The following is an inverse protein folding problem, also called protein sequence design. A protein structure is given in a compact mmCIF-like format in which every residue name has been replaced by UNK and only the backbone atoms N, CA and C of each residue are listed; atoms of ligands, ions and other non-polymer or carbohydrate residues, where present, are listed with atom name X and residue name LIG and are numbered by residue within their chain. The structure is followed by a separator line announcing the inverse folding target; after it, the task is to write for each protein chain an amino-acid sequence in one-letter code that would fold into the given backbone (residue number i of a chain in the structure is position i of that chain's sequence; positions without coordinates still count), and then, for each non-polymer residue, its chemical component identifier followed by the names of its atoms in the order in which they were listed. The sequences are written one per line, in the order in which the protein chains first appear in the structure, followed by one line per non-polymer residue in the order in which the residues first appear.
data_IF_117211446398
#
_entry.id   IF_117211446398
#
_cell.length_a   1.000
_cell.length_b   1.000
_cell.length_c   1.000
_cell.angle_alpha   90.00
_cell.angle_beta   90.00
_cell.angle_gamma   90.00
#
_symmetry.space_group_name_H-M   'P 1'
#
loop_
_entity.id
_entity.type
_entity.pdbx_description
1 polymer ?
#
# COMPACT_ATOMS: atom_id res chain seq x y z
N UNK A 1 4.85 11.02 2.94
CA UNK A 1 4.40 11.95 3.09
C UNK A 1 3.82 11.84 4.38
N UNK A 2 3.95 12.81 5.47
CA UNK A 2 3.37 12.56 7.22
C UNK A 2 4.13 13.86 7.69
N UNK A 3 5.10 14.41 7.55
CA UNK A 3 5.63 15.20 8.75
C UNK A 3 5.22 16.90 7.77
N UNK A 4 4.43 17.00 6.95
CA UNK A 4 4.18 18.37 6.49
C UNK A 4 5.24 19.32 6.82
N UNK A 5 6.33 19.11 6.25
CA UNK A 5 7.67 20.02 6.72
C UNK A 5 8.18 20.14 5.38
N UNK A 6 8.21 21.75 5.30
CA UNK A 6 8.89 22.31 3.76
C UNK A 6 10.30 22.05 4.00
N UNK A 7 10.48 21.65 2.93
CA UNK A 7 12.42 21.42 2.19
C UNK A 7 12.44 19.88 2.01
N UNK A 8 11.30 19.20 3.14
CA UNK A 8 11.84 17.47 3.20
C UNK A 8 11.22 16.94 1.88
N UNK A 9 12.44 16.98 0.88
CA UNK A 9 12.25 16.91 -0.32
C UNK A 9 13.47 15.34 -0.47
N UNK A 10 12.81 14.54 -1.52
CA UNK A 10 13.66 13.10 -1.62
C UNK A 10 15.30 13.59 -2.48
N UNK A 11 16.14 13.05 -1.71
CA UNK A 11 17.42 13.21 -2.55
C UNK A 11 18.32 11.68 -2.81
N UNK A 12 17.17 11.00 -2.93
CA UNK A 12 17.82 9.43 -3.48
C UNK A 12 16.88 8.14 -2.47
N UNK A 13 16.83 6.84 -2.56
CA UNK A 13 16.34 5.80 -1.93
C UNK A 13 17.70 5.20 -1.18
N UNK A 14 16.90 5.01 0.09
CA UNK A 14 17.64 3.97 0.55
C UNK A 14 17.60 2.45 0.39
N UNK A 15 15.92 2.16 0.46
CA UNK A 15 15.54 1.06 0.55
C UNK A 15 13.90 1.11 -0.29
N UNK A 16 13.52 0.38 -1.22
CA UNK A 16 12.37 0.07 -2.16
C UNK A 16 10.82 0.04 -0.90
N UNK A 17 9.88 0.70 -1.41
CA UNK A 17 8.63 0.36 -0.81
C UNK A 17 7.79 -0.64 -1.50
N UNK A 18 7.31 -1.67 -0.83
CA UNK A 18 6.60 -2.72 -1.39
C UNK A 18 5.10 -2.57 -1.53
N UNK A 19 4.37 -3.44 -2.37
CA UNK A 19 2.58 -4.09 -2.15
C UNK A 19 2.55 -4.93 -2.02
N UNK A 20 2.48 -5.72 -0.95
CA UNK A 20 2.31 -6.82 -0.59
C UNK A 20 1.04 -7.83 -0.28
N UNK A 21 0.20 -8.21 -1.10
CA UNK A 21 -1.14 -8.95 -1.43
C UNK A 21 -0.96 -10.23 -0.85
N UNK A 22 -2.18 -10.78 0.05
CA UNK A 22 -2.31 -11.64 0.77
C UNK A 22 -3.88 -12.15 0.14
N UNK A 23 -3.74 -13.62 -0.25
CA UNK A 23 -5.22 -13.85 -1.25
C UNK A 23 -5.55 -14.76 -0.53
N UNK A 24 -6.58 -14.71 0.58
CA UNK A 24 -7.43 -15.74 1.06
C UNK A 24 -8.51 -16.86 0.09
N UNK A 25 -9.37 -17.78 0.23
CA UNK A 25 -10.33 -18.43 -0.43
C UNK A 25 -10.54 -20.18 0.25
N UNK A 26 -11.44 -19.76 0.29
CA UNK A 26 -12.37 -21.15 1.18
C UNK A 26 -11.57 -22.49 -0.37
N UNK A 27 -11.80 -23.42 0.32
CA UNK A 27 -11.10 -24.74 -0.58
C UNK A 27 -11.74 -25.20 -2.29
N UNK A 28 -13.02 -24.18 -2.05
CA UNK A 28 -14.04 -24.71 -3.07
C UNK A 28 -13.65 -23.47 -4.26
N UNK A 29 -12.46 -22.46 -3.86
CA UNK A 29 -12.16 -21.52 -4.66
C UNK A 29 -13.46 -20.00 -4.65
N UNK A 30 -14.50 -20.10 -4.15
CA UNK A 30 -15.46 -19.46 -3.70
C UNK A 30 -15.03 -17.96 -2.46
N UNK A 31 -15.59 -17.31 -2.41
CA UNK A 31 -15.92 -16.43 -1.38
C UNK A 31 -14.27 -15.43 -0.83
N UNK A 32 -13.91 -15.24 -2.09
CA UNK A 32 -12.29 -14.68 -2.03
C UNK A 32 -12.27 -13.32 -1.21
N UNK A 33 -11.18 -13.06 -0.28
CA UNK A 33 -10.46 -12.30 0.38
C UNK A 33 -9.25 -11.52 0.09
N UNK A 34 -9.07 -10.29 -0.31
CA UNK A 34 -7.67 -9.90 -0.33
C UNK A 34 -7.22 -8.51 0.41
N UNK A 35 -6.40 -9.39 1.38
CA UNK A 35 -5.86 -7.97 2.02
C UNK A 35 -4.59 -7.62 1.37
N UNK A 36 -4.24 -6.33 1.63
CA UNK A 36 -2.69 -5.68 0.87
C UNK A 36 -2.51 -4.52 1.85
N UNK A 37 -1.20 -5.10 2.41
CA UNK A 37 -0.13 -4.38 2.88
C UNK A 37 0.44 -3.81 2.06
N UNK A 38 0.49 -1.97 2.39
CA UNK A 38 1.14 -1.11 1.06
C UNK A 38 2.08 -0.34 2.06
N UNK A 39 3.79 0.04 1.91
CA UNK A 39 4.84 1.00 2.04
C UNK A 39 4.26 1.65 1.68
N UNK A 40 3.01 2.99 2.28
CA UNK A 40 2.60 4.12 2.06
C UNK A 40 2.12 4.52 3.21
N UNK A 41 2.32 6.52 3.24
CA UNK A 41 2.19 6.71 4.51
C UNK A 41 0.51 6.10 4.97
N UNK A 42 -0.33 6.54 3.60
CA UNK A 42 -1.99 6.56 3.76
C UNK A 42 -2.05 6.11 2.79
N UNK A 43 -3.46 5.03 2.30
CA UNK A 43 -4.08 4.57 1.32
C UNK A 43 -4.99 5.55 0.71
N UNK A 44 -5.01 6.40 0.28
CA UNK A 44 -6.19 7.48 -0.01
C UNK A 44 -7.49 6.69 -0.64
N UNK A 45 -8.73 7.67 -0.62
CA UNK A 45 -9.75 7.04 -1.17
C UNK A 45 -9.54 7.28 -2.83
N UNK A 46 -8.83 8.07 -2.91
CA UNK A 46 -8.51 8.16 -4.65
C UNK A 46 -7.91 7.26 -5.57
N UNK A 47 -6.98 6.51 -4.06
CA UNK A 47 -5.98 5.22 -5.00
C UNK A 47 -6.78 4.25 -4.68
N UNK A 48 -8.03 4.23 -3.75
CA UNK A 48 -8.42 3.61 -3.53
C UNK A 48 -9.75 2.99 -4.81
N UNK A 49 -10.37 4.19 -5.70
CA UNK A 49 -11.39 3.75 -6.28
C UNK A 49 -11.13 4.41 -7.70
N UNK A 50 -10.01 4.64 -8.14
CA UNK A 50 -8.95 5.00 -9.33
C UNK A 50 -8.39 4.20 -9.96
#
# INVERSE_FOLDING_TARGET
MGYSKTGQNARGILTRLYSRAFVIAEPDGLNRMVFVSVDIGMVSQRLRLE
#
